data_IF_027380403720
#
_entry.id   IF_027380403720
#
_cell.length_a   1.000
_cell.length_b   1.000
_cell.length_c   1.000
_cell.angle_alpha   90.00
_cell.angle_beta   90.00
_cell.angle_gamma   90.00
#
_symmetry.space_group_name_H-M   'P 1'
#
loop_
_entity.id
_entity.type
_entity.pdbx_description
1 polymer ?
#
# COMPACT_ATOMS: atom_id res chain seq x y z
N UNK A 1 -29.43 -4.41 -7.59
CA UNK A 1 -28.53 -5.37 -8.38
C UNK A 1 -28.23 -6.60 -6.42
N UNK A 2 -27.96 -7.55 -5.88
CA UNK A 2 -28.00 -8.09 -4.89
C UNK A 2 -26.73 -8.59 -4.94
N UNK A 3 -25.80 -8.24 -4.30
CA UNK A 3 -24.39 -9.17 -4.33
C UNK A 3 -24.18 -9.90 -2.87
N UNK A 4 -23.82 -10.77 -2.92
CA UNK A 4 -23.51 -11.71 -2.21
C UNK A 4 -21.76 -12.20 -1.95
N UNK A 5 -20.85 -12.13 -0.85
CA UNK A 5 -19.78 -12.15 -0.50
C UNK A 5 -19.53 -13.84 -0.27
N UNK A 6 -18.93 -14.68 -0.28
CA UNK A 6 -18.81 -15.95 0.27
C UNK A 6 -17.15 -16.06 0.07
N UNK A 7 -16.61 -16.45 1.29
CA UNK A 7 -15.35 -16.54 1.60
C UNK A 7 -15.26 -18.44 2.02
N UNK A 8 -14.29 -19.05 1.72
CA UNK A 8 -14.22 -20.54 2.13
C UNK A 8 -12.84 -20.23 2.46
N UNK A 9 -12.20 -21.30 3.66
CA UNK A 9 -10.59 -21.24 3.99
C UNK A 9 -10.94 -23.17 4.36
N UNK A 10 -9.97 -23.20 3.07
CA UNK A 10 -9.76 -24.92 3.11
C UNK A 10 -8.10 -24.88 3.13
N UNK A 11 -8.18 -25.12 4.54
CA UNK A 11 -6.16 -25.03 5.08
C UNK A 11 -5.66 -23.70 5.26
N UNK A 12 -5.05 -23.79 4.24
CA UNK A 12 -3.91 -22.44 4.17
C UNK A 12 -5.09 -21.48 3.11
N UNK A 13 -5.50 -22.01 2.28
CA UNK A 13 -6.60 -21.28 0.72
C UNK A 13 -7.22 -20.64 1.26
N UNK A 14 -7.37 -19.41 0.92
CA UNK A 14 -8.21 -18.40 0.70
C UNK A 14 -9.28 -18.55 -0.47
N UNK A 15 -10.20 -18.45 -0.72
CA UNK A 15 -11.12 -18.29 -1.97
C UNK A 15 -12.49 -17.30 -1.51
N UNK A 16 -12.23 -16.70 -2.06
CA UNK A 16 -13.40 -15.28 -2.35
C UNK A 16 -14.30 -15.52 -3.61
N UNK A 17 -15.25 -15.79 -3.89
CA UNK A 17 -16.71 -15.74 -4.35
C UNK A 17 -17.23 -14.19 -4.20
N UNK A 18 -17.69 -13.34 -5.33
CA UNK A 18 -18.45 -12.30 -5.87
C UNK A 18 -19.88 -12.56 -6.62
N UNK A 19 -20.60 -13.11 -5.69
CA UNK A 19 -22.17 -13.29 -6.62
C UNK A 19 -22.82 -12.18 -6.83
N UNK A 20 -23.33 -11.70 -7.90
CA UNK A 20 -24.18 -11.02 -7.92
C UNK A 20 -25.95 -11.73 -8.77
N UNK A 21 -27.03 -11.68 -7.95
CA UNK A 21 -28.12 -12.11 -8.29
C UNK A 21 -28.02 -13.42 -8.53
N UNK A 22 -27.27 -14.44 -7.60
CA UNK A 22 -27.10 -15.91 -7.27
C UNK A 22 -26.23 -16.39 -8.70
N UNK A 23 -25.66 -15.29 -9.21
CA UNK A 23 -24.50 -15.59 -10.26
C UNK A 23 -22.94 -15.27 -10.08
N UNK A 24 -22.23 -16.20 -10.05
CA UNK A 24 -21.05 -15.90 -9.95
C UNK A 24 -20.04 -15.01 -11.17
N UNK A 25 -19.85 -14.07 -10.16
CA UNK A 25 -19.02 -12.99 -11.10
C UNK A 25 -17.56 -12.83 -10.97
N UNK A 26 -17.46 -13.26 -10.07
CA UNK A 26 -15.95 -12.88 -9.46
C UNK A 26 -14.97 -14.07 -8.85
N UNK A 27 -14.46 -14.95 -8.65
CA UNK A 27 -13.69 -15.82 -8.03
C UNK A 27 -12.06 -15.47 -7.53
N UNK A 28 -12.31 -15.38 -6.46
CA UNK A 28 -10.39 -15.06 -6.40
C UNK A 28 -9.82 -16.32 -5.57
N UNK A 29 -8.68 -16.58 -5.77
CA UNK A 29 -8.02 -17.79 -4.53
C UNK A 29 -6.90 -17.41 -4.60
N UNK A 30 -6.27 -17.04 -2.76
CA UNK A 30 -5.40 -17.17 -2.50
C UNK A 30 -4.63 -18.22 -1.60
N UNK A 31 -3.08 -18.38 -1.92
CA UNK A 31 -2.56 -19.30 -0.88
C UNK A 31 -1.93 -19.03 0.17
N UNK A 32 -2.68 -18.54 1.15
CA UNK A 32 -1.61 -18.26 2.08
C UNK A 32 -0.17 -18.15 2.58
N UNK A 33 0.45 -19.04 2.10
CA UNK A 33 1.80 -19.68 2.10
C UNK A 33 2.83 -18.91 1.61
N UNK A 34 2.62 -18.04 1.12
CA UNK A 34 3.94 -16.97 0.21
C UNK A 34 4.59 -16.08 1.37
N UNK A 35 3.87 -15.16 2.24
CA UNK A 35 4.37 -13.71 2.58
C UNK A 35 4.97 -13.33 1.63
N UNK A 36 4.85 -12.02 1.19
CA UNK A 36 5.31 -11.24 0.02
C UNK A 36 4.08 -11.06 -1.04
N UNK A 37 3.24 -10.50 0.12
CA UNK A 37 1.96 -10.37 -0.63
C UNK A 37 2.24 -8.68 -1.57
N UNK A 38 1.35 -8.91 -2.78
CA UNK A 38 1.04 -7.08 -2.93
C UNK A 38 0.02 -6.59 -2.16
N UNK A 39 1.41 -4.98 -2.33
CA UNK A 39 0.97 -4.29 -1.12
C UNK A 39 2.16 -4.06 -0.25
N UNK A 40 2.70 -5.06 0.23
CA UNK A 40 3.86 -5.35 1.42
C UNK A 40 4.99 -4.53 1.32
N UNK A 41 5.59 -4.04 2.39
CA UNK A 41 6.49 -2.87 2.07
C UNK A 41 7.39 -3.64 3.01
N UNK A 42 8.44 -3.31 2.52
CA UNK A 42 10.29 -4.25 2.71
C UNK A 42 11.25 -3.05 3.20
N UNK A 43 11.98 -2.99 3.99
CA UNK A 43 13.34 -2.52 3.82
C UNK A 43 14.86 -3.78 3.05
N UNK A 44 14.07 -3.19 1.81
CA UNK A 44 15.67 -4.34 1.24
C UNK A 44 17.13 -3.67 0.83
N UNK A 45 17.67 -4.71 0.53
CA UNK A 45 19.10 -3.97 0.31
C UNK A 45 19.56 -4.44 -1.25
N UNK A 46 20.10 -3.57 -1.43
CA UNK A 46 20.58 -3.15 -3.15
C UNK A 46 21.44 -4.55 -3.39
N UNK A 47 21.54 -5.33 -3.77
CA UNK A 47 22.42 -6.49 -4.17
C UNK A 47 23.23 -5.91 -5.39
N UNK A 48 22.87 -5.94 -6.55
CA UNK A 48 23.64 -5.60 -7.52
C UNK A 48 22.90 -4.59 -8.49
N UNK A 49 23.40 -3.62 -9.29
CA UNK A 49 22.61 -2.87 -10.73
C UNK A 49 22.89 -3.56 -11.87
N UNK A 50 21.82 -3.54 -12.69
CA UNK A 50 22.01 -4.07 -14.04
C UNK A 50 21.62 -3.33 -14.78
N UNK A 51 22.87 -2.00 -15.20
CA UNK A 51 22.78 -0.85 -16.22
C UNK A 51 22.33 -1.13 -17.67
N UNK A 52 22.65 -2.08 -17.63
CA UNK A 52 21.59 -2.07 -19.32
C UNK A 52 20.21 -2.66 -19.60
N UNK A 53 19.50 -2.61 -18.41
CA UNK A 53 18.20 -3.05 -18.11
C UNK A 53 17.71 -1.62 -17.23
N UNK A 54 18.50 -0.80 -17.05
CA UNK A 54 17.87 0.41 -16.00
C UNK A 54 17.89 -0.17 -14.51
N UNK A 55 18.16 -1.21 -14.29
CA UNK A 55 17.32 -1.99 -13.35
C UNK A 55 18.53 -2.36 -11.59
N UNK A 56 17.95 -2.58 -10.76
CA UNK A 56 18.85 -2.97 -10.11
C UNK A 56 17.59 -4.59 -9.21
N UNK A 57 18.25 -5.64 -8.93
CA UNK A 57 18.02 -6.59 -8.04
C UNK A 57 18.22 -6.23 -6.11
N UNK A 58 17.37 -6.23 -5.64
CA UNK A 58 17.10 -6.05 -4.30
C UNK A 58 16.84 -7.39 -3.38
N UNK A 59 17.61 -7.65 -2.85
CA UNK A 59 17.41 -8.72 -0.98
C UNK A 59 16.19 -8.06 -0.94
N UNK A 60 14.88 -8.44 -0.64
CA UNK A 60 13.58 -8.44 0.77
C UNK A 60 13.57 -9.48 1.38
N UNK A 61 14.62 -10.22 1.68
CA UNK A 61 14.46 -11.94 2.02
C UNK A 61 13.70 -13.10 1.77
N UNK A 62 13.44 -12.72 0.81
CA UNK A 62 12.77 -13.73 -0.61
C UNK A 62 14.11 -14.59 -1.15
N UNK A 63 13.63 -16.05 -1.08
CA UNK A 63 14.82 -17.15 -2.06
C UNK A 63 15.32 -16.53 -3.55
N UNK A 64 14.62 -15.54 -4.56
CA UNK A 64 14.82 -14.56 -5.14
C UNK A 64 14.92 -13.44 -5.38
N UNK A 65 15.99 -12.67 -5.21
CA UNK A 65 16.04 -10.50 -5.55
C UNK A 65 14.96 -10.68 -6.51
N UNK A 66 14.44 -9.74 -5.37
CA UNK A 66 13.21 -8.85 -5.89
C UNK A 66 13.88 -8.12 -7.37
N UNK A 67 13.32 -7.50 -8.16
CA UNK A 67 13.18 -6.77 -9.45
C UNK A 67 12.87 -5.12 -9.53
N UNK A 68 13.40 -4.32 -9.38
CA UNK A 68 13.43 -2.88 -9.60
C UNK A 68 13.83 -2.01 -10.72
N UNK A 69 12.88 -1.53 -11.30
CA UNK A 69 13.65 -1.02 -12.33
C UNK A 69 13.07 0.20 -12.23
N UNK A 70 13.92 1.24 -12.84
CA UNK A 70 14.20 2.65 -12.87
C UNK A 70 12.79 3.32 -12.76
N UNK A 71 11.89 3.14 -14.08
CA UNK A 71 10.24 3.30 -14.42
C UNK A 71 9.63 3.37 -12.72
N UNK A 72 9.69 2.09 -12.13
CA UNK A 72 9.08 1.65 -11.01
C UNK A 72 9.83 2.33 -9.90
N UNK A 73 10.55 3.59 -10.07
CA UNK A 73 10.59 4.38 -8.84
C UNK A 73 9.79 5.59 -8.82
N UNK A 74 9.36 5.88 -7.60
CA UNK A 74 8.54 7.05 -7.55
C UNK A 74 9.50 8.64 -7.65
N UNK A 75 8.90 9.73 -8.29
CA UNK A 75 9.84 10.99 -8.53
C UNK A 75 10.27 11.24 -6.88
N UNK A 76 10.04 10.90 -6.03
CA UNK A 76 10.61 11.20 -4.81
C UNK A 76 11.44 10.04 -3.92
N UNK A 77 11.98 9.03 -4.74
CA UNK A 77 12.70 8.21 -3.96
C UNK A 77 14.00 8.79 -3.25
N UNK A 78 14.65 9.92 -3.90
CA UNK A 78 15.70 10.37 -2.95
C UNK A 78 15.45 10.87 -1.80
N UNK A 79 13.75 11.54 -1.48
CA UNK A 79 13.29 11.49 -0.34
C UNK A 79 13.20 10.36 0.72
N UNK A 80 12.32 9.59 0.36
CA UNK A 80 12.21 8.26 0.50
C UNK A 80 13.51 7.71 1.23
N UNK A 81 14.56 7.47 0.87
CA UNK A 81 15.81 6.93 1.01
C UNK A 81 16.84 7.57 2.23
N UNK A 82 16.46 8.95 1.85
CA UNK A 82 17.02 9.70 3.20
C UNK A 82 16.37 9.51 4.06
N UNK A 83 14.76 9.54 4.39
CA UNK A 83 13.94 9.48 5.22
C UNK A 83 14.76 8.04 6.23
N UNK A 84 14.52 6.84 5.34
CA UNK A 84 14.67 5.44 5.72
C UNK A 84 16.38 5.63 6.41
N UNK A 85 17.07 5.99 5.72
CA UNK A 85 18.42 6.22 6.02
C UNK A 85 18.70 7.13 7.36
N UNK A 86 17.60 8.17 7.49
CA UNK A 86 18.25 8.97 8.62
C UNK A 86 17.54 8.30 9.86
N UNK A 87 16.03 7.65 9.65
CA UNK A 87 15.55 6.73 11.22
C UNK A 87 15.90 5.55 11.46
N UNK A 88 17.01 4.63 10.39
CA UNK A 88 17.54 4.00 10.86
C UNK A 88 19.13 4.06 11.40
N UNK A 89 19.04 5.45 11.52
CA UNK A 89 20.59 6.41 12.47
C UNK A 89 20.26 6.62 13.77
N UNK A 90 19.04 6.46 13.88
CA UNK A 90 17.98 7.63 14.69
C UNK A 90 18.21 8.60 14.93
N UNK A 91 18.66 9.51 13.53
CA UNK A 91 18.53 11.11 13.05
C UNK A 91 17.97 11.66 12.94
N UNK A 92 16.36 11.29 13.06
CA UNK A 92 14.63 11.25 12.33
C UNK A 92 13.38 10.31 13.31
N UNK A 93 13.44 11.28 14.61
CA UNK A 93 13.02 10.45 15.67
C UNK A 93 11.14 10.39 15.63
N UNK A 94 10.76 11.08 14.58
CA UNK A 94 9.02 11.08 14.16
C UNK A 94 8.89 10.64 13.05
N UNK A 95 7.16 10.10 12.48
CA UNK A 95 6.89 9.66 11.65
C UNK A 95 6.29 10.87 10.89
N UNK A 96 6.32 12.18 11.49
CA UNK A 96 5.59 13.12 10.42
C UNK A 96 6.94 14.26 9.39
N UNK A 97 6.23 14.19 8.78
CA UNK A 97 6.85 15.10 7.69
C UNK A 97 7.41 16.49 7.56
N UNK A 98 6.39 16.64 7.95
CA UNK A 98 6.29 18.27 8.19
C UNK A 98 7.15 19.38 7.97
N UNK A 99 8.57 19.06 8.75
CA UNK A 99 9.80 19.33 8.89
C UNK A 99 11.03 18.55 8.21
N UNK A 100 10.13 17.23 7.59
CA UNK A 100 11.45 16.87 6.86
C UNK A 100 11.50 17.43 5.73
N UNK A 101 13.29 18.04 5.24
CA UNK A 101 13.40 18.39 4.28
C UNK A 101 13.85 17.51 3.07
N UNK A 102 13.12 17.24 1.99
CA UNK A 102 13.12 16.61 1.18
C UNK A 102 14.09 17.34 0.27
N UNK A 103 14.72 16.06 -0.72
CA UNK A 103 15.13 16.42 -1.56
C UNK A 103 14.76 16.53 -3.11
N UNK A 104 15.23 16.97 -4.28
CA UNK A 104 15.53 16.97 -5.14
C UNK A 104 14.72 15.92 -6.21
N UNK A 105 13.38 16.35 -6.03
CA UNK A 105 12.46 14.93 -7.54
C UNK A 105 13.60 14.14 -8.37
N UNK A 106 13.77 12.71 -8.86
CA UNK A 106 14.54 12.57 -9.77
C UNK A 106 13.78 12.60 -11.60
N UNK A 107 14.51 12.91 -11.87
CA UNK A 107 13.70 12.55 -13.85
C UNK A 107 13.48 12.04 -14.17
N UNK A 108 12.43 11.49 -14.99
CA UNK A 108 12.08 10.26 -15.98
C UNK A 108 12.96 9.57 -16.65
N UNK A 109 13.57 9.97 -17.83
CA UNK A 109 14.95 9.67 -18.03
C UNK A 109 16.24 9.58 -17.65
N UNK A 110 16.52 9.65 -16.13
CA UNK A 110 17.13 8.96 -15.84
C UNK A 110 18.01 7.46 -15.30
N UNK A 111 19.29 7.36 -14.71
CA UNK A 111 19.62 6.10 -14.44
C UNK A 111 20.16 5.20 -12.91
N UNK A 112 19.66 3.94 -12.99
CA UNK A 112 19.23 3.48 -11.47
C UNK A 112 20.85 4.14 -10.73
N UNK A 113 21.91 3.87 -11.66
CA UNK A 113 23.32 4.01 -11.14
C UNK A 113 23.41 5.25 -10.57
N UNK A 114 22.19 6.37 -10.71
CA UNK A 114 22.36 7.72 -10.19
C UNK A 114 21.82 7.83 -9.02
N UNK A 115 21.22 6.83 -8.56
CA UNK A 115 19.82 6.51 -7.61
C UNK A 115 20.44 5.67 -6.23
N UNK A 116 21.01 4.83 -6.69
CA UNK A 116 21.30 3.55 -5.91
C UNK A 116 23.10 3.38 -6.06
N UNK A 117 23.74 2.47 -5.42
CA UNK A 117 24.89 1.74 -5.43
C UNK A 117 24.57 0.48 -4.26
N UNK A 118 25.20 -0.21 -4.40
CA UNK A 118 25.23 -2.06 -4.10
C UNK A 118 25.02 -1.90 -2.77
N UNK A 119 24.91 -2.53 -1.87
CA UNK A 119 24.61 -2.01 -0.58
C UNK A 119 23.80 -1.50 0.25
N UNK A 120 22.96 -0.74 -0.57
CA UNK A 120 22.20 0.59 0.22
C UNK A 120 21.29 -0.02 0.60
N UNK A 121 20.09 0.28 2.06
CA UNK A 121 19.19 -0.20 2.07
C UNK A 121 17.74 0.82 1.93
N UNK A 122 16.90 0.50 1.09
CA UNK A 122 15.97 0.87 0.23
C UNK A 122 14.22 0.58 0.61
N UNK A 123 13.65 1.45 0.82
CA UNK A 123 12.15 0.88 1.35
C UNK A 123 11.37 1.03 0.22
N UNK A 124 10.76 -0.42 -0.13
CA UNK A 124 10.15 -0.96 -1.74
C UNK A 124 9.20 -1.78 -1.27
N UNK A 125 8.30 -1.42 -2.34
CA UNK A 125 6.63 -1.75 -2.18
C UNK A 125 6.55 -3.43 -3.00
N UNK A 126 5.94 -4.34 -2.95
CA UNK A 126 5.52 -5.50 -3.79
C UNK A 126 4.03 -4.91 -4.27
N UNK A 127 4.38 -4.91 -6.11
CA UNK A 127 3.69 -4.74 -7.18
C UNK A 127 2.91 -5.80 -7.73
N UNK A 128 3.96 -7.14 -8.10
CA UNK A 128 3.71 -8.39 -8.19
C UNK A 128 4.33 -9.41 -7.26
N UNK A 129 3.77 -10.54 -6.95
CA UNK A 129 4.14 -11.98 -6.27
C UNK A 129 5.29 -12.45 -6.95
N UNK A 130 5.79 -12.66 -6.57
CA UNK A 130 6.79 -14.09 -7.14
C UNK A 130 5.76 -15.16 -8.29
N UNK A 131 6.55 -14.81 -9.60
CA UNK A 131 6.34 -16.18 -10.45
C UNK A 131 7.06 -16.73 -10.78
N UNK A 132 6.89 -18.12 -10.79
CA UNK A 132 7.87 -19.89 -10.54
C UNK A 132 9.05 -19.04 -10.31
N UNK A 133 10.00 -18.79 -11.05
CA UNK A 133 11.78 -18.79 -11.45
C UNK A 133 12.05 -16.99 -11.05
N UNK A 134 11.25 -16.53 -11.18
CA UNK A 134 11.40 -14.82 -10.91
C UNK A 134 11.18 -14.29 -9.63
N UNK A 135 11.82 -13.43 -8.67
CA UNK A 135 11.78 -12.78 -8.02
C UNK A 135 10.37 -11.86 -8.05
N UNK A 136 10.15 -10.83 -6.89
CA UNK A 136 8.60 -9.78 -7.06
C UNK A 136 9.17 -9.16 -7.92
N UNK A 137 7.93 -8.49 -8.78
CA UNK A 137 8.50 -7.03 -8.85
C UNK A 137 7.82 -5.69 -7.96
N UNK A 138 9.19 -4.76 -7.58
CA UNK A 138 8.99 -3.62 -6.56
C UNK A 138 8.70 -2.81 -6.84
N UNK A 139 8.13 -1.80 -6.16
CA UNK A 139 8.56 0.19 -6.75
C UNK A 139 8.98 0.49 -5.80
N UNK A 140 9.98 1.43 -5.83
CA UNK A 140 9.97 2.30 -4.54
C UNK A 140 8.95 3.52 -4.25
N UNK A 141 8.12 3.79 -5.17
CA UNK A 141 6.85 4.58 -4.70
C UNK A 141 5.58 3.70 -4.28
N UNK A 142 6.01 4.10 -2.43
CA UNK A 142 4.99 3.91 -1.60
C UNK A 142 4.10 4.71 -1.49
N UNK A 143 2.79 3.81 -1.60
CA UNK A 143 1.31 3.97 -1.07
C UNK A 143 0.84 3.22 -0.07
N UNK A 144 0.07 3.71 0.68
CA UNK A 144 -0.96 2.94 1.51
C UNK A 144 -1.94 2.79 1.44
N UNK A 145 -2.89 1.89 1.31
CA UNK A 145 -4.31 2.25 0.18
C UNK A 145 -5.24 1.93 1.92
N UNK A 146 -6.35 3.01 1.94
CA UNK A 146 -7.49 2.93 2.33
C UNK A 146 -8.46 2.51 1.72
N UNK A 147 -10.02 3.14 2.50
CA UNK A 147 -11.08 2.36 1.89
C UNK A 147 -11.51 3.50 1.18
N UNK A 148 -11.42 5.06 1.47
CA UNK A 148 -11.78 6.11 0.83
C UNK A 148 -10.55 6.37 0.39
N UNK A 149 -9.33 6.47 0.34
CA UNK A 149 -7.84 7.31 -0.13
C UNK A 149 -6.88 6.69 0.07
N UNK A 150 -5.78 7.03 -1.23
CA UNK A 150 -4.32 6.14 -0.38
C UNK A 150 -3.68 6.91 -0.10
N UNK A 151 -2.95 7.12 0.53
CA UNK A 151 -1.75 8.07 1.38
C UNK A 151 -0.54 7.89 0.45
N UNK A 152 -0.08 8.78 0.31
CA UNK A 152 1.31 8.95 -0.65
C UNK A 152 2.43 9.46 0.42
N UNK A 153 3.12 8.98 1.02
CA UNK A 153 4.19 9.39 1.97
C UNK A 153 5.30 10.43 0.69
N UNK A 154 5.55 11.56 0.97
CA UNK A 154 6.88 12.60 0.76
C UNK A 154 6.42 13.79 -0.63
N UNK A 155 5.09 13.14 -0.67
CA UNK A 155 4.06 14.27 -2.01
C UNK A 155 3.34 14.85 -0.98
N UNK A 156 2.89 16.28 -1.86
CA UNK A 156 2.00 17.28 -1.33
C UNK A 156 0.53 17.11 -2.25
N UNK A 157 0.36 16.13 -3.56
CA UNK A 157 -0.62 16.38 -4.16
C UNK A 157 -1.96 15.57 -3.59
N UNK A 158 -3.31 16.16 -3.81
CA UNK A 158 -4.18 15.93 -3.87
C UNK A 158 -4.73 15.24 -5.30
N UNK A 159 -5.20 14.04 -5.47
CA UNK A 159 -5.24 13.69 -6.75
C UNK A 159 -6.88 12.67 -6.41
N UNK A 160 -7.74 12.83 -7.72
CA UNK A 160 -9.09 12.22 -7.83
C UNK A 160 -9.14 10.85 -8.50
N UNK A 161 -9.72 10.23 -8.32
CA UNK A 161 -9.79 9.04 -9.52
C UNK A 161 -10.49 9.88 -10.56
N UNK A 162 -10.51 9.17 -11.95
CA UNK A 162 -10.90 10.16 -12.88
C UNK A 162 -12.42 9.39 -13.33
N UNK A 163 -12.18 8.28 -12.28
CA UNK A 163 -13.83 7.38 -12.34
C UNK A 163 -14.99 8.50 -11.88
N UNK A 164 -15.00 9.48 -10.80
CA UNK A 164 -15.65 10.66 -10.53
C UNK A 164 -15.32 11.19 -11.72
N UNK A 165 -17.00 11.41 -11.81
CA UNK A 165 -17.37 12.40 -13.22
C UNK A 165 -18.12 13.89 -12.91
N UNK A 166 -18.59 13.49 -11.59
CA UNK A 166 -19.13 14.95 -11.05
C UNK A 166 -18.29 15.83 -10.74
N UNK A 167 -18.00 17.42 -11.76
CA UNK A 167 -17.65 18.66 -11.03
C UNK A 167 -17.35 18.63 -9.40
N UNK A 168 -18.90 19.13 -8.97
CA UNK A 168 -19.03 19.67 -7.86
C UNK A 168 -18.69 18.88 -6.67
N UNK A 169 -18.56 17.77 -6.87
CA UNK A 169 -18.71 16.41 -5.99
C UNK A 169 -16.66 16.34 -5.92
N UNK A 170 -16.23 16.19 -7.00
CA UNK A 170 -14.73 16.26 -7.24
C UNK A 170 -14.19 17.88 -6.41
N UNK A 171 -14.49 18.66 -6.79
CA UNK A 171 -14.50 20.09 -5.93
C UNK A 171 -14.20 19.93 -4.80
N UNK A 172 -15.47 19.57 -3.96
CA UNK A 172 -15.99 19.02 -2.71
C UNK A 172 -15.07 18.37 -2.16
N UNK A 173 -14.62 17.17 -2.77
CA UNK A 173 -13.95 15.97 -2.04
C UNK A 173 -12.23 17.05 -1.47
N UNK A 174 -11.87 17.44 -2.98
CA UNK A 174 -10.76 18.42 -2.81
C UNK A 174 -10.40 18.79 -2.07
N UNK A 175 -11.74 20.10 -1.72
CA UNK A 175 -11.61 20.84 -0.51
C UNK A 175 -11.61 20.47 0.67
N UNK A 176 -12.42 18.99 0.71
CA UNK A 176 -11.91 18.24 2.00
C UNK A 176 -10.87 18.18 2.43
N UNK A 177 -10.11 17.67 1.47
CA UNK A 177 -8.76 16.46 2.14
C UNK A 177 -7.61 17.57 1.88
N UNK A 178 -8.00 18.77 1.17
CA UNK A 178 -6.39 19.97 1.35
C UNK A 178 -6.75 20.55 2.96
N UNK A 179 -8.01 20.75 3.25
CA UNK A 179 -8.11 20.51 4.65
C UNK A 179 -7.86 20.08 5.83
N UNK A 180 -7.78 18.70 5.96
CA UNK A 180 -7.10 17.62 6.42
C UNK A 180 -6.23 17.21 6.62
N UNK A 181 -5.59 16.84 5.12
CA UNK A 181 -4.19 15.99 4.97
C UNK A 181 -3.11 16.65 5.64
N UNK A 182 -1.96 16.05 6.33
CA UNK A 182 -0.64 16.66 6.99
C UNK A 182 -0.01 16.85 5.74
N UNK A 183 1.18 18.04 6.15
CA UNK A 183 2.37 18.62 5.36
C UNK A 183 3.17 17.30 4.90
N UNK A 184 3.50 16.91 3.75
CA UNK A 184 4.57 16.05 3.43
C UNK A 184 3.96 14.62 3.17
N UNK A 185 2.43 14.53 2.91
CA UNK A 185 1.70 13.66 2.89
C UNK A 185 0.98 13.98 1.52
N UNK A 186 0.55 13.29 0.54
CA UNK A 186 -0.14 13.76 -0.72
C UNK A 186 -1.34 12.20 -0.41
N UNK A 187 -2.49 12.43 -0.92
CA UNK A 187 -3.50 11.97 -1.08
C UNK A 187 -4.19 11.67 -2.39
N UNK A 188 -4.86 10.76 -2.58
CA UNK A 188 -5.19 9.97 -3.46
C UNK A 188 -6.75 9.45 -3.30
N UNK A 189 -7.72 10.23 -3.76
CA UNK A 189 -9.39 10.17 -3.56
C UNK A 189 -9.97 8.79 -4.34
N UNK A 190 -10.10 7.83 -4.20
CA UNK A 190 -10.52 6.46 -4.07
C UNK A 190 -12.29 6.81 -4.71
N UNK A 191 -12.67 5.88 -5.76
CA UNK A 191 -14.28 5.93 -6.38
C UNK A 191 -15.09 5.85 -5.12
N UNK A 192 -14.78 5.34 -3.69
CA UNK A 192 -16.14 4.93 -3.05
C UNK A 192 -15.79 5.90 -1.95
N UNK A 193 -15.07 6.47 -1.98
CA UNK A 193 -15.03 8.33 -1.36
C UNK A 193 -16.09 9.00 -1.87
N UNK A 194 -16.90 9.10 -3.03
CA UNK A 194 -17.88 9.47 -3.34
C UNK A 194 -19.21 9.72 -2.21
N UNK A 195 -19.95 10.87 -2.64
CA UNK A 195 -20.61 11.39 -1.20
C UNK A 195 -20.28 11.01 -0.06
N UNK A 196 -19.59 10.59 0.15
CA UNK A 196 -19.01 10.56 1.64
C UNK A 196 -18.75 11.66 2.28
N UNK A 197 -18.70 11.59 4.00
CA UNK A 197 -19.08 13.12 4.51
C UNK A 197 -17.21 13.54 4.86
N UNK A 198 -17.20 14.20 5.62
CA UNK A 198 -15.29 14.73 6.24
C UNK A 198 -14.96 13.61 7.01
N UNK A 199 -16.12 13.60 8.20
CA UNK A 199 -15.38 12.84 9.42
C UNK A 199 -15.14 11.17 8.81
N UNK A 200 -15.67 10.30 7.92
CA UNK A 200 -15.47 8.99 7.20
C UNK A 200 -14.09 9.46 6.25
N UNK A 201 -13.55 10.04 5.98
CA UNK A 201 -12.92 10.66 4.98
C UNK A 201 -11.28 10.99 6.35
N UNK A 202 -11.95 11.48 7.49
CA UNK A 202 -10.85 11.60 8.92
C UNK A 202 -10.50 10.76 9.18
N UNK A 203 -11.23 10.14 9.08
CA UNK A 203 -10.81 8.07 10.11
C UNK A 203 -10.18 7.33 9.28
N UNK A 204 -10.50 7.30 7.88
CA UNK A 204 -9.25 6.47 7.12
C UNK A 204 -8.11 7.27 7.14
N UNK A 205 -8.10 8.44 7.20
CA UNK A 205 -6.77 9.64 7.11
C UNK A 205 -5.88 9.11 8.29
N UNK A 206 -6.35 9.34 9.37
CA UNK A 206 -6.26 8.34 10.57
C UNK A 206 -5.91 7.18 10.41
N UNK A 207 -6.19 6.38 10.36
CA UNK A 207 -5.82 5.42 10.24
C UNK A 207 -4.74 4.84 9.40
N UNK A 208 -4.53 5.65 8.03
CA UNK A 208 -3.33 5.61 6.97
C UNK A 208 -1.93 6.32 7.64
N UNK A 209 -2.14 7.08 8.40
CA UNK A 209 -1.32 7.94 9.14
C UNK A 209 -0.69 6.96 10.40
N UNK A 210 -1.59 5.85 11.04
CA UNK A 210 -1.35 5.24 11.92
C UNK A 210 -0.66 4.15 11.40
N UNK A 211 -0.95 3.58 10.32
CA UNK A 211 0.03 2.63 9.53
C UNK A 211 1.33 2.85 8.77
N UNK A 212 1.41 4.80 9.17
CA UNK A 212 2.47 5.21 8.54
C UNK A 212 3.77 5.04 9.38
N UNK A 213 2.82 5.51 10.92
CA UNK A 213 3.96 5.22 11.97
C UNK A 213 4.18 4.59 12.37
N UNK A 214 3.62 2.61 11.89
CA UNK A 214 4.36 1.49 12.39
C UNK A 214 5.30 1.59 10.90
N UNK A 215 5.01 1.79 9.84
CA UNK A 215 6.43 2.14 8.75
C UNK A 215 7.63 2.67 9.48
N UNK A 216 7.92 3.64 9.93
CA UNK A 216 8.32 4.50 10.82
C UNK A 216 8.99 3.79 12.20
N UNK A 217 8.35 3.15 12.61
CA UNK A 217 8.92 2.44 14.13
C UNK A 217 9.29 1.35 13.60
N UNK A 218 9.20 1.07 12.88
CA UNK A 218 10.08 -0.22 12.16
C UNK A 218 11.24 -0.34 11.68
N UNK A 219 11.40 0.59 10.73
CA UNK A 219 12.29 1.30 10.07
C UNK A 219 13.37 1.47 11.00
N UNK A 220 12.89 2.13 12.27
CA UNK A 220 14.19 2.64 13.10
C UNK A 220 14.43 1.35 14.15
N UNK A 221 13.66 0.13 13.84
CA UNK A 221 14.00 -1.27 14.80
C UNK A 221 14.59 -2.42 14.22
N UNK A 222 14.54 -2.16 12.83
CA UNK A 222 14.99 -2.95 11.92
C UNK A 222 16.04 -2.75 10.85
N UNK A 223 16.45 -3.71 10.40
CA UNK A 223 18.01 -3.86 9.71
C UNK A 223 17.55 -4.56 8.30
N UNK A 224 17.81 -4.14 7.27
CA UNK A 224 17.73 -4.88 5.98
C UNK A 224 18.52 -5.99 5.63
N UNK A 225 17.73 -7.08 5.07
CA UNK A 225 16.47 -7.47 4.54
C UNK A 225 15.43 -7.29 5.46
N UNK A 226 14.26 -6.66 5.70
CA UNK A 226 13.08 -6.61 6.38
C UNK A 226 11.65 -6.30 6.08
N UNK A 227 10.59 -6.88 6.71
CA UNK A 227 9.17 -6.50 5.94
C UNK A 227 8.77 -5.62 7.88
N UNK A 228 8.40 -4.31 6.89
CA UNK A 228 8.24 -2.89 7.22
C UNK A 228 6.61 -2.96 7.90
N UNK A 229 5.59 -3.26 6.48
CA UNK A 229 4.66 -2.85 6.72
C UNK A 229 4.11 -4.14 6.32
N UNK A 230 2.87 -4.98 6.91
CA UNK A 230 2.37 -6.19 6.39
C UNK A 230 1.25 -5.59 5.70
N UNK A 231 0.62 -5.87 4.22
CA UNK A 231 -0.61 -5.47 3.96
C UNK A 231 -1.44 -6.38 4.10
N UNK A 232 -2.89 -5.59 4.21
CA UNK A 232 -3.82 -6.91 4.87
C UNK A 232 -3.79 -8.20 3.62
N UNK A 233 -4.72 -9.32 4.13
CA UNK A 233 -4.57 -10.30 3.61
C UNK A 233 -5.31 -10.13 2.33
N UNK A 234 -5.93 -10.57 1.34
CA UNK A 234 -6.22 -10.80 0.23
C UNK A 234 -7.91 -10.52 0.43
N UNK A 235 -8.67 -11.28 1.35
CA UNK A 235 -9.85 -11.24 1.63
C UNK A 235 -10.00 -10.23 2.43
N UNK A 236 -9.54 -9.47 3.42
CA UNK A 236 -9.57 -7.89 3.68
C UNK A 236 -9.58 -6.96 3.00
N UNK A 237 -8.44 -6.94 2.00
CA UNK A 237 -8.39 -6.02 0.96
C UNK A 237 -9.91 -6.02 -0.22
N UNK A 238 -10.17 -7.24 -0.35
CA UNK A 238 -11.54 -7.41 -1.18
C UNK A 238 -12.42 -6.95 -0.72
N UNK A 239 -12.61 -7.25 1.18
CA UNK A 239 -13.81 -6.22 1.61
C UNK A 239 -13.53 -4.76 1.55
N UNK A 240 -12.31 -4.65 1.79
CA UNK A 240 -12.69 -2.70 2.17
C UNK A 240 -12.17 -2.22 0.67
N UNK A 241 -12.27 -2.67 -0.28
CA UNK A 241 -12.31 -2.61 -1.86
C UNK A 241 -13.44 -2.75 -2.71
N UNK A 242 -14.36 -4.19 -2.29
CA UNK A 242 -15.38 -3.76 -3.17
C UNK A 242 -16.55 -3.96 -2.01
N UNK A 243 -16.43 -3.93 -0.57
CA UNK A 243 -17.84 -3.89 -0.24
C UNK A 243 -18.34 -2.23 0.42
N UNK A 244 -19.88 -2.82 -0.07
CA UNK A 244 -20.50 -1.53 -0.12
C UNK A 244 -22.29 -1.94 0.03
N UNK A 245 -22.98 -0.44 0.22
CA UNK A 245 -24.24 -1.22 0.29
C UNK A 245 -25.21 -1.88 -0.48
N UNK A 246 -24.76 -2.49 -1.47
CA UNK A 246 -24.94 -3.59 -2.47
C UNK A 246 -24.98 -4.92 -2.34
N UNK A 247 -23.91 -5.27 -0.95
CA UNK A 247 -23.79 -6.18 -0.96
C UNK A 247 -24.83 -6.29 0.69
N UNK A 248 -25.62 -7.57 0.35
CA UNK A 248 -27.39 -7.72 1.10
C UNK A 248 -26.11 -9.13 1.75
N UNK A 249 -25.46 -10.00 1.68
CA UNK A 249 -25.31 -11.45 2.35
C UNK A 249 -23.16 -11.06 2.29
N UNK A 250 -22.94 -12.08 3.52
CA UNK A 250 -21.45 -12.19 3.77
C UNK A 250 -21.46 -13.30 4.40
N UNK A 251 -21.20 -14.76 3.63
CA UNK A 251 -20.98 -16.21 3.59
C UNK A 251 -19.24 -16.54 4.40
N UNK A 252 -19.47 -16.87 5.72
CA UNK A 252 -17.84 -17.36 5.44
C UNK A 252 -18.09 -18.66 6.55
N UNK A 253 -16.86 -19.47 6.08
CA UNK A 253 -17.02 -21.08 6.44
C UNK A 253 -16.13 -21.01 7.42
N UNK A 254 -15.23 -20.36 7.96
CA UNK A 254 -14.22 -20.03 9.20
C UNK A 254 -14.61 -19.44 10.15
N UNK A 255 -14.92 -19.67 11.93
CA UNK A 255 -14.85 -19.12 12.76
C UNK A 255 -14.04 -17.99 13.27
N UNK A 256 -12.58 -18.68 12.54
CA UNK A 256 -11.34 -17.70 13.01
C UNK A 256 -11.29 -16.78 12.29
N UNK A 257 -11.94 -16.54 11.44
CA UNK A 257 -11.97 -15.12 10.67
C UNK A 257 -13.25 -14.33 10.97
N UNK A 258 -14.55 -14.53 11.66
CA UNK A 258 -15.53 -14.07 12.03
C UNK A 258 -14.79 -13.84 13.70
N UNK A 259 -14.39 -14.30 14.24
CA UNK A 259 -13.62 -13.73 15.71
C UNK A 259 -12.50 -13.07 15.67
N UNK A 260 -11.62 -12.76 14.85
CA UNK A 260 -10.23 -11.63 14.54
C UNK A 260 -11.21 -10.43 14.01
N UNK A 261 -12.56 -10.17 13.41
CA UNK A 261 -13.38 -8.60 13.41
C UNK A 261 -13.34 -8.35 14.42
N UNK A 262 -14.57 -9.52 15.12
CA UNK A 262 -14.76 -9.11 16.70
C UNK A 262 -14.31 -8.06 17.50
N UNK A 263 -12.73 -8.62 17.62
CA UNK A 263 -11.45 -7.87 18.47
C UNK A 263 -11.19 -6.31 17.87
N UNK A 264 -11.81 -6.27 16.96
CA UNK A 264 -11.26 -5.03 16.00
C UNK A 264 -11.84 -4.13 16.25
N UNK A 265 -12.17 -3.09 16.98
CA UNK A 265 -13.56 -2.36 17.40
C UNK A 265 -13.87 -1.20 16.96
N UNK A 266 -12.90 -1.11 15.26
CA UNK A 266 -13.40 -0.27 14.19
C UNK A 266 -14.24 -0.75 13.71
N UNK A 267 -14.62 -1.20 13.32
CA UNK A 267 -15.93 -1.95 12.13
C UNK A 267 -17.55 -2.04 12.50
N UNK A 268 -17.42 -1.35 14.11
CA UNK A 268 -19.09 -1.06 14.66
C UNK A 268 -19.81 0.03 13.44
N UNK A 269 -20.11 -0.41 12.65
CA UNK A 269 -21.69 0.74 12.19
C UNK A 269 -22.68 1.22 13.33
#
# INVERSE_FOLDING_TARGET
>A
MNKELVISTEGQDVRIAVLEDGRLMELHQDSSNQGFAVGDIYLGKIKKLAPSLNACFVDIGYSKDAFLHYHDLGPQIRSSFKFSRLSMKNKHQTHWLKHFKTEKDINKDGSIADVFQPGDSVMVQITKEPIHSKGPRITSEISIAGRYIVLVPFSNRVSISQKIKNKEERERLLGILEAIKPEGFGVIIRTVAEEKNTEELQDDLNYLLNKWKVVHRNLVKNTAPALILDEMDRASSILRDNFNDDFIKISVDDCLLYTSDAADDSLRV
#
